data_IF_237937139609
#
_entry.id   IF_237937139609
#
_cell.length_a   1.000
_cell.length_b   1.000
_cell.length_c   1.000
_cell.angle_alpha   90.00
_cell.angle_beta   90.00
_cell.angle_gamma   90.00
#
_symmetry.space_group_name_H-M   'P 1'
#
loop_
_entity.id
_entity.type
_entity.pdbx_description
1 polymer ?
#
# COMPACT_ATOMS: atom_id res chain seq x y z
N UNK A 1 -8.21 -10.32 21.79
CA UNK A 1 -9.18 -9.99 21.04
C UNK A 1 -9.17 -8.06 20.85
N UNK A 2 -8.91 -7.36 22.17
CA UNK A 2 -8.86 -5.72 21.75
C UNK A 2 -7.46 -5.43 21.41
N UNK A 3 -6.58 -5.83 21.35
CA UNK A 3 -5.22 -5.83 20.82
C UNK A 3 -5.14 -5.73 19.15
N UNK A 4 -6.24 -6.62 18.40
CA UNK A 4 -6.92 -6.56 17.21
C UNK A 4 -7.15 -5.46 16.17
N UNK A 5 -8.64 -4.96 17.51
CA UNK A 5 -9.01 -3.93 17.00
C UNK A 5 -8.24 -2.56 17.36
N UNK A 6 -7.45 -2.55 18.06
CA UNK A 6 -6.95 -0.93 18.34
C UNK A 6 -5.16 -1.13 16.90
N UNK A 7 -4.38 -2.35 16.44
CA UNK A 7 -3.99 -2.30 15.49
C UNK A 7 -4.53 -1.90 13.99
N UNK A 8 -5.85 -2.42 13.99
CA UNK A 8 -6.49 -1.93 12.74
C UNK A 8 -6.59 -0.30 12.52
N UNK A 9 -6.74 0.08 13.84
CA UNK A 9 -7.52 1.17 14.01
C UNK A 9 -6.45 2.34 13.80
N UNK A 10 -5.39 2.15 14.05
CA UNK A 10 -4.15 2.82 13.86
C UNK A 10 -3.11 3.08 12.32
N UNK A 11 -3.38 1.95 11.60
CA UNK A 11 -3.56 2.07 10.41
C UNK A 11 -4.19 3.13 9.41
N UNK A 12 -5.39 2.57 9.70
CA UNK A 12 -6.45 3.31 9.08
C UNK A 12 -6.57 5.32 9.71
N UNK A 13 -5.87 5.53 10.43
CA UNK A 13 -5.91 6.81 11.38
C UNK A 13 -4.46 7.25 10.62
N UNK A 14 -3.68 6.55 10.08
CA UNK A 14 -2.59 7.01 9.66
C UNK A 14 -2.85 7.56 8.15
N UNK A 15 -3.06 6.81 7.50
CA UNK A 15 -3.47 6.88 6.05
C UNK A 15 -4.60 8.06 5.27
N UNK A 16 -5.69 8.05 5.79
CA UNK A 16 -6.69 8.41 6.15
C UNK A 16 -6.62 10.33 6.89
N UNK A 17 -5.16 9.91 7.63
CA UNK A 17 -5.39 11.72 9.10
C UNK A 17 -6.46 11.45 10.02
N UNK A 18 -7.44 10.44 9.98
CA UNK A 18 -8.92 10.38 10.64
C UNK A 18 -10.17 9.80 9.89
N UNK A 19 -9.90 8.78 9.14
CA UNK A 19 -11.32 8.40 8.55
C UNK A 19 -11.50 7.01 9.44
N UNK A 20 -12.76 6.24 9.11
CA UNK A 20 -13.44 5.06 9.76
C UNK A 20 -13.48 4.14 8.28
N UNK A 21 -13.31 3.01 8.47
CA UNK A 21 -13.78 1.93 7.83
C UNK A 21 -13.81 0.65 8.50
N UNK A 22 -14.95 0.07 8.10
CA UNK A 22 -15.76 -1.61 8.34
C UNK A 22 -15.58 -2.31 7.14
N UNK A 23 -15.39 -3.74 7.51
CA UNK A 23 -15.84 -4.52 6.51
C UNK A 23 -17.18 -5.28 7.06
N UNK A 24 -18.36 -5.52 6.15
CA UNK A 24 -19.09 -6.09 6.42
C UNK A 24 -19.58 -7.42 5.31
N UNK A 25 -20.25 -8.49 6.38
CA UNK A 25 -19.86 -9.66 5.49
C UNK A 25 -21.51 -9.94 5.20
N UNK A 26 -21.79 -10.23 3.59
CA UNK A 26 -23.09 -10.00 3.11
C UNK A 26 -23.23 -11.80 2.88
N UNK A 27 -24.01 -12.39 3.42
CA UNK A 27 -24.13 -14.11 4.29
C UNK A 27 -25.08 -14.30 2.50
N UNK A 28 -24.61 -15.30 2.45
CA UNK A 28 -25.54 -15.63 1.45
C UNK A 28 -25.77 -17.38 2.10
N UNK A 29 -27.32 -17.14 2.15
CA UNK A 29 -27.59 -18.37 3.01
C UNK A 29 -28.16 -19.70 2.22
N UNK A 30 -28.08 -19.55 0.52
CA UNK A 30 -27.89 -20.47 -0.13
C UNK A 30 -26.50 -21.34 -0.25
N UNK A 31 -25.24 -20.50 0.05
CA UNK A 31 -24.18 -20.94 -0.61
C UNK A 31 -23.22 -20.11 0.63
N UNK A 32 -22.86 -20.12 1.48
CA UNK A 32 -21.95 -20.01 2.90
C UNK A 32 -20.31 -19.84 2.25
N UNK A 33 -19.91 -20.31 1.09
CA UNK A 33 -18.87 -19.82 0.55
C UNK A 33 -18.84 -19.20 -1.08
N UNK A 34 -19.69 -18.78 -0.52
CA UNK A 34 -20.17 -17.45 -2.01
C UNK A 34 -20.61 -16.09 -1.27
N UNK A 35 -20.50 -16.07 0.08
CA UNK A 35 -20.29 -15.03 0.52
C UNK A 35 -19.95 -13.56 0.20
N UNK A 36 -19.92 -12.38 0.02
CA UNK A 36 -19.44 -11.52 -0.41
C UNK A 36 -18.95 -10.53 0.81
N UNK A 37 -17.44 -9.85 0.82
CA UNK A 37 -17.26 -8.85 1.80
C UNK A 37 -17.35 -7.58 0.71
N UNK A 38 -18.32 -6.60 2.01
CA UNK A 38 -18.12 -5.18 1.40
C UNK A 38 -17.26 -4.96 2.44
N UNK A 39 -16.63 -3.71 1.50
CA UNK A 39 -15.61 -2.21 2.35
C UNK A 39 -16.56 -1.02 2.26
N UNK A 40 -16.88 -1.12 3.57
CA UNK A 40 -17.18 0.65 3.47
C UNK A 40 -16.28 1.68 4.48
N UNK A 41 -15.93 2.62 3.52
CA UNK A 41 -14.71 3.31 4.44
C UNK A 41 -15.53 5.42 4.17
N UNK A 42 -14.89 6.05 5.36
CA UNK A 42 -14.87 7.41 5.45
C UNK A 42 -14.06 7.93 5.38
N UNK A 43 -13.53 8.64 4.56
CA UNK A 43 -12.47 9.85 4.19
C UNK A 43 -12.51 10.93 5.58
N UNK A 44 -11.60 11.21 5.60
CA UNK A 44 -11.77 12.82 6.70
C UNK A 44 -12.71 13.66 5.87
N UNK A 45 -13.75 14.03 6.88
CA UNK A 45 -14.95 15.71 6.27
C UNK A 45 -15.76 14.62 5.45
N UNK A 46 -15.83 13.51 5.55
CA UNK A 46 -17.13 12.03 4.23
C UNK A 46 -17.66 11.91 5.22
N UNK A 47 -18.87 11.41 4.40
CA UNK A 47 -19.83 10.29 4.99
C UNK A 47 -19.46 9.07 4.87
N UNK A 48 -19.38 8.11 5.72
CA UNK A 48 -19.05 6.74 5.58
C UNK A 48 -20.49 5.90 4.45
N UNK A 49 -19.63 5.42 3.50
CA UNK A 49 -20.20 4.91 2.14
C UNK A 49 -19.26 4.00 2.03
N UNK A 50 -20.14 3.00 0.55
CA UNK A 50 -19.26 1.98 -0.28
C UNK A 50 -18.29 1.85 -0.48
N UNK A 51 -17.26 1.61 -0.79
CA UNK A 51 -15.40 1.70 -1.96
C UNK A 51 -16.12 2.55 -2.88
N UNK A 52 -17.03 1.58 -3.71
CA UNK A 52 -17.14 1.84 -5.10
C UNK A 52 -17.26 3.33 -5.18
N UNK A 53 -17.99 4.11 -4.33
CA UNK A 53 -18.49 5.28 -4.00
C UNK A 53 -17.31 6.18 -4.05
N UNK A 54 -16.41 5.76 -3.59
CA UNK A 54 -15.27 6.73 -3.74
C UNK A 54 -14.51 6.79 -4.52
N UNK A 55 -13.46 8.09 -4.80
CA UNK A 55 -12.78 8.67 -5.59
C UNK A 55 -11.97 7.66 -6.11
N UNK A 56 -10.97 7.62 -7.61
CA UNK A 56 -9.89 6.27 -7.47
C UNK A 56 -9.21 6.14 -6.58
N UNK A 57 -8.55 7.55 -6.09
CA UNK A 57 -7.28 7.71 -4.58
C UNK A 57 -7.75 7.06 -3.63
N UNK A 58 -9.22 7.51 -3.22
CA UNK A 58 -9.83 7.34 -2.02
C UNK A 58 -9.64 5.48 -2.05
N UNK A 59 -10.33 5.00 -3.49
CA UNK A 59 -10.52 3.57 -3.15
C UNK A 59 -9.38 3.01 -3.42
N UNK A 60 -8.16 3.60 -3.99
CA UNK A 60 -6.75 3.03 -3.95
C UNK A 60 -6.12 2.79 -2.13
N UNK A 61 -6.54 4.05 -1.88
CA UNK A 61 -5.74 4.25 0.01
C UNK A 61 -6.75 3.18 0.78
N UNK A 62 -8.21 3.10 0.51
CA UNK A 62 -8.58 2.28 1.22
C UNK A 62 -8.30 0.32 1.21
N UNK A 63 -8.27 -0.06 -0.35
CA UNK A 63 -7.39 -0.70 -0.66
C UNK A 63 -6.13 -1.81 0.15
N UNK A 64 -5.15 -0.47 0.00
CA UNK A 64 -3.79 -0.51 0.52
C UNK A 64 -3.88 -0.60 2.20
N UNK A 65 -5.05 0.33 2.72
CA UNK A 65 -5.29 -0.12 3.81
C UNK A 65 -5.30 -1.18 4.60
N UNK A 66 -6.06 -2.00 3.81
CA UNK A 66 -6.86 -3.15 4.07
C UNK A 66 -5.93 -4.36 3.96
N UNK A 67 -4.75 -4.34 2.59
CA UNK A 67 -3.89 -5.25 1.78
C UNK A 67 -2.99 -5.31 3.82
N UNK A 68 -2.41 -4.35 3.83
CA UNK A 68 -1.57 -3.50 5.10
C UNK A 68 -2.17 -4.54 6.53
N UNK A 69 -3.66 -4.01 6.56
CA UNK A 69 -3.89 -4.62 8.04
C UNK A 69 -3.85 -6.22 8.12
N UNK A 70 -4.61 -6.77 6.61
CA UNK A 70 -4.38 -8.26 6.75
C UNK A 70 -2.71 -8.30 6.73
N UNK A 71 -1.86 -7.64 6.44
CA UNK A 71 -0.65 -8.10 6.30
C UNK A 71 0.38 -7.90 7.72
N UNK A 72 -0.40 -6.88 8.40
CA UNK A 72 0.49 -6.88 9.77
C UNK A 72 -0.47 -8.06 10.77
N UNK A 73 -1.72 -8.55 10.61
CA UNK A 73 -2.18 -9.41 10.97
C UNK A 73 -1.54 -11.05 10.94
N UNK A 74 -0.90 -11.42 9.78
CA UNK A 74 0.47 -12.11 9.22
C UNK A 74 1.07 -11.85 8.41
N UNK A 75 2.20 -11.56 9.04
CA UNK A 75 3.23 -10.72 7.99
C UNK A 75 4.07 -11.67 8.16
N UNK A 76 4.43 -11.74 6.56
CA UNK A 76 5.38 -12.07 5.55
C UNK A 76 6.61 -12.24 5.36
N UNK A 77 8.00 -12.68 5.49
CA UNK A 77 9.21 -12.09 5.37
C UNK A 77 9.43 -11.10 4.03
N UNK A 78 8.56 -11.43 2.90
CA UNK A 78 8.42 -10.39 1.81
C UNK A 78 7.41 -10.01 1.24
N UNK A 79 7.03 -9.14 0.93
CA UNK A 79 6.22 -8.39 0.20
C UNK A 79 6.60 -7.60 -1.03
N UNK A 80 5.55 -8.17 -2.47
CA UNK A 80 5.94 -7.76 -3.32
C UNK A 80 4.53 -6.61 -3.71
N UNK A 81 4.68 -5.56 -3.72
CA UNK A 81 4.05 -4.11 -4.05
C UNK A 81 4.17 -3.68 -5.85
N UNK A 82 3.11 -4.28 -6.77
CA UNK A 82 3.62 -3.90 -8.20
C UNK A 82 2.29 -2.80 -8.73
N UNK A 83 3.15 -1.79 -9.05
CA UNK A 83 2.91 -0.39 -9.27
C UNK A 83 1.11 0.17 -8.14
N UNK A 84 1.02 -0.49 -6.93
CA UNK A 84 -0.05 0.51 -5.84
C UNK A 84 0.17 1.32 -6.07
N UNK A 85 0.66 2.70 -6.30
CA UNK A 85 1.04 3.98 -5.72
C UNK A 85 0.46 4.36 -7.46
N UNK A 86 0.26 4.11 -8.37
CA UNK A 86 -0.01 4.80 -9.34
C UNK A 86 -1.67 5.45 -9.30
N UNK A 87 -2.70 5.15 -8.68
CA UNK A 87 -4.04 5.66 -8.65
C UNK A 87 -3.61 6.45 -7.59
N UNK A 88 -2.44 7.34 -6.72
CA UNK A 88 -2.43 8.07 -5.68
C UNK A 88 -1.62 9.26 -5.79
N UNK A 89 -1.86 10.33 -5.28
CA UNK A 89 -1.58 11.83 -6.35
C UNK A 89 -0.01 11.83 -4.98
N UNK A 90 0.69 13.29 -5.02
CA UNK A 90 1.42 12.99 -4.27
C UNK A 90 1.44 12.71 -3.08
N UNK A 91 0.20 13.72 -2.33
CA UNK A 91 0.17 13.52 -0.67
C UNK A 91 -0.04 12.17 -0.32
N UNK A 92 -0.67 11.06 -0.96
CA UNK A 92 -0.92 10.44 -0.85
C UNK A 92 0.14 8.98 -1.02
N UNK A 93 0.85 9.27 -2.00
CA UNK A 93 2.14 8.55 -2.29
C UNK A 93 3.15 8.71 -1.12
N UNK A 94 3.50 10.36 -0.66
CA UNK A 94 4.19 10.31 0.72
C UNK A 94 3.47 9.60 1.83
N UNK A 95 2.54 9.45 2.36
CA UNK A 95 1.45 8.80 2.75
C UNK A 95 1.52 7.36 2.92
N UNK A 96 1.84 6.37 1.31
CA UNK A 96 2.33 5.36 1.46
C UNK A 96 3.37 4.75 1.80
N UNK A 97 4.01 5.54 1.68
CA UNK A 97 5.90 5.50 1.71
C UNK A 97 5.98 4.88 2.99
N UNK A 98 5.72 6.34 3.92
CA UNK A 98 5.92 6.44 5.24
C UNK A 98 5.06 5.23 5.91
N UNK A 99 4.23 4.76 5.56
CA UNK A 99 3.38 3.14 6.11
C UNK A 99 4.55 2.21 5.75
N UNK A 100 4.69 2.00 4.06
CA UNK A 100 5.64 0.81 4.08
C UNK A 100 6.64 1.22 5.03
N UNK A 101 7.23 2.36 5.08
CA UNK A 101 8.78 2.08 6.36
C UNK A 101 8.27 1.80 7.26
N UNK A 102 7.81 2.05 8.28
CA UNK A 102 7.32 1.92 9.36
C UNK A 102 6.69 0.47 9.34
N UNK A 103 6.36 -0.30 8.49
CA UNK A 103 5.28 -1.32 8.51
C UNK A 103 6.96 -2.50 8.45
N UNK A 104 7.76 -2.03 7.79
CA UNK A 104 8.90 -2.67 7.42
C UNK A 104 9.56 -2.46 8.14
N UNK A 105 10.33 -1.65 9.28
CA UNK A 105 10.83 -1.62 10.39
C UNK A 105 10.29 -2.85 11.77
N UNK A 106 8.62 -2.47 11.57
CA UNK A 106 7.79 -3.48 12.96
C UNK A 106 7.72 -4.64 12.72
N UNK A 107 8.01 -5.21 11.71
CA UNK A 107 7.54 -6.64 11.71
C UNK A 107 8.79 -7.14 10.44
N UNK A 108 9.72 -6.51 10.53
CA UNK A 108 10.82 -7.09 9.26
C UNK A 108 10.97 -7.52 8.45
N UNK A 109 10.16 -7.30 7.28
CA UNK A 109 9.44 -7.42 6.30
C UNK A 109 10.37 -6.55 5.07
N UNK A 110 10.94 -7.50 4.46
CA UNK A 110 11.63 -7.18 2.95
C UNK A 110 10.47 -6.75 2.04
N UNK A 111 10.32 -5.58 1.64
CA UNK A 111 9.18 -4.62 0.58
C UNK A 111 9.60 -4.48 -0.83
N UNK A 112 9.47 -5.39 -1.80
CA UNK A 112 10.05 -4.93 -3.66
C UNK A 112 8.93 -4.14 -4.01
N UNK A 113 9.28 -2.95 -4.53
CA UNK A 113 8.01 -2.12 -4.91
C UNK A 113 8.27 -1.58 -6.53
N UNK A 114 7.43 -2.54 -7.67
CA UNK A 114 7.49 -2.32 -8.43
C UNK A 114 6.90 -0.87 -8.87
N UNK A 115 8.12 0.05 -9.50
CA UNK A 115 7.07 1.69 -9.28
C UNK A 115 7.89 2.47 -10.98
N UNK A 116 6.85 3.56 -11.25
CA UNK A 116 7.69 4.36 -12.36
C UNK A 116 7.14 5.63 -11.11
N UNK A 117 7.06 6.16 -10.34
CA UNK A 117 6.75 7.17 -9.53
C UNK A 117 8.29 7.60 -8.84
N UNK A 118 8.62 8.76 -8.78
CA UNK A 118 9.48 9.68 -8.83
C UNK A 118 9.42 9.65 -7.16
N UNK A 119 8.77 10.11 -6.13
CA UNK A 119 8.90 10.04 -4.83
C UNK A 119 9.01 9.07 -4.39
N UNK A 120 8.45 7.93 -5.07
CA UNK A 120 7.98 6.53 -4.12
C UNK A 120 9.55 6.03 -4.21
N UNK A 121 10.58 6.28 -5.71
CA UNK A 121 12.09 5.93 -5.92
C UNK A 121 12.98 6.94 -5.20
N UNK A 122 12.40 7.84 -4.58
CA UNK A 122 13.24 8.60 -3.98
C UNK A 122 13.22 8.10 -2.00
N UNK A 123 12.34 7.07 -1.75
CA UNK A 123 12.18 6.39 -0.55
C UNK A 123 12.16 5.79 -0.35
N UNK A 124 13.22 4.85 -1.66
CA UNK A 124 13.69 3.11 -1.11
C UNK A 124 15.07 3.10 -0.83
N UNK A 125 15.40 1.88 -0.19
CA UNK A 125 17.36 1.81 0.34
C UNK A 125 17.67 1.60 -0.99
N UNK A 126 17.32 0.80 -1.72
CA UNK A 126 18.09 0.14 -2.91
C UNK A 126 17.03 0.25 -4.08
N UNK A 127 18.15 0.89 -5.23
CA UNK A 127 16.96 1.14 -6.58
C UNK A 127 17.34 -0.06 -7.33
N UNK A 128 16.74 -0.70 -8.40
CA UNK A 128 16.89 -1.21 -9.52
C UNK A 128 16.23 -1.10 -10.68
N UNK A 129 17.19 -0.82 -11.77
CA UNK A 129 16.68 -0.09 -13.10
C UNK A 129 16.56 -1.44 -13.82
N UNK A 130 15.76 -1.54 -14.78
CA UNK A 130 15.74 -2.32 -15.56
C UNK A 130 15.78 -2.00 -16.68
N UNK A 131 17.05 -2.34 -18.01
CA UNK A 131 17.10 -2.32 -18.71
C UNK A 131 17.33 -3.02 -20.28
N UNK A 132 17.21 -2.80 -21.55
CA UNK A 132 16.95 -3.58 -22.48
C UNK A 132 18.10 -3.03 -23.42
N UNK A 133 19.45 -3.44 -23.38
CA UNK A 133 20.52 -2.70 -23.94
C UNK A 133 20.48 -3.34 -25.73
N UNK A 134 19.92 -4.64 -25.67
CA UNK A 134 19.85 -5.25 -27.15
C UNK A 134 18.32 -5.88 -26.90
N UNK A 135 17.70 -5.68 -28.34
CA UNK A 135 16.35 -6.11 -28.29
C UNK A 135 16.44 -8.09 -27.60
N UNK A 136 15.34 -8.61 -26.94
CA UNK A 136 14.77 -9.75 -26.03
C UNK A 136 15.72 -9.81 -24.83
N UNK A 137 17.17 -8.66 -24.76
CA UNK A 137 18.21 -8.93 -23.57
C UNK A 137 17.44 -8.11 -22.60
N UNK A 138 17.21 -8.31 -21.52
CA UNK A 138 16.72 -7.63 -20.14
C UNK A 138 18.40 -7.52 -19.19
N UNK A 139 18.60 -6.44 -19.42
CA UNK A 139 19.86 -6.24 -17.80
C UNK A 139 19.56 -5.24 -16.35
N UNK A 140 19.84 -5.81 -15.36
CA UNK A 140 19.27 -5.55 -14.22
C UNK A 140 20.72 -4.38 -13.84
N UNK A 141 20.32 -2.86 -13.55
CA UNK A 141 20.90 -2.67 -12.97
C UNK A 141 20.76 -2.05 -11.63
N UNK A 142 21.54 -1.98 -10.35
CA UNK A 142 21.47 -1.56 -9.36
C UNK A 142 22.26 -0.54 -8.86
N UNK A 143 21.52 0.45 -8.03
CA UNK A 143 21.90 2.01 -7.54
C UNK A 143 21.56 2.33 -6.44
N UNK A 144 22.60 2.26 -5.31
CA UNK A 144 22.46 2.87 -3.96
C UNK A 144 21.94 4.24 -3.68
N UNK A 145 20.89 4.94 -3.23
CA UNK A 145 20.66 5.75 -3.39
C UNK A 145 21.87 7.09 -2.95
N UNK A 146 22.62 6.32 -1.99
CA UNK A 146 24.02 7.44 -1.92
C UNK A 146 24.75 7.47 -2.30
N UNK A 147 24.70 6.43 -3.83
CA UNK A 147 25.83 6.56 -4.83
C UNK A 147 24.70 7.44 -6.22
N UNK A 148 23.61 7.45 -5.84
CA UNK A 148 23.13 8.27 -7.07
C UNK A 148 22.66 9.40 -7.27
N UNK A 149 23.11 10.08 -5.57
CA UNK A 149 23.12 11.52 -5.62
C UNK A 149 24.32 11.91 -6.00
N UNK A 150 25.52 11.19 -5.96
CA UNK A 150 26.96 11.86 -6.70
C UNK A 150 26.74 11.76 -8.02
N UNK A 151 25.87 11.41 -9.19
CA UNK A 151 25.83 11.12 -10.51
C UNK A 151 24.94 12.17 -10.79
N UNK A 152 24.26 12.69 -10.39
CA UNK A 152 23.33 13.72 -10.50
C UNK A 152 23.68 15.57 -10.58
N UNK A 153 24.68 15.44 -9.65
CA UNK A 153 25.35 16.85 -10.02
C UNK A 153 26.57 16.83 -11.23
#
# INVERSE_FOLDING_TARGET
YLHRRQRQMCIRDRLFGGGKAYLKLIQNDEDPLNSGLEIFASPPGKKMQNITLLSGGEQALTAISLLFAVFIANPSPFCILDEVDAPLDDNNVDRFCSMVEEISEKVQTKFIIVTHNRMTMSRVDRLYGVTMPEEGISQIVSVELEEAVKYAE
#
